data_IF_275880994401
#
_entry.id   IF_275880994401
#
_cell.length_a   1.000
_cell.length_b   1.000
_cell.length_c   1.000
_cell.angle_alpha   90.00
_cell.angle_beta   90.00
_cell.angle_gamma   90.00
#
_symmetry.space_group_name_H-M   'P 1'
#
loop_
_entity.id
_entity.type
_entity.pdbx_description
1 polymer ?
#
# COMPACT_ATOMS: atom_id res chain seq x y z
N UNK A 1 16.63 6.24 13.24
CA UNK A 1 17.47 5.34 12.47
C UNK A 1 17.19 3.89 13.67
N UNK A 2 17.30 3.71 14.48
CA UNK A 2 16.95 2.84 14.94
C UNK A 2 15.72 1.87 15.08
N UNK A 3 14.67 2.66 15.08
CA UNK A 3 13.30 2.31 14.64
C UNK A 3 12.93 2.07 13.26
N UNK A 4 14.02 2.27 12.05
CA UNK A 4 13.26 1.83 10.77
C UNK A 4 14.62 0.49 10.56
N UNK A 5 14.86 0.07 11.39
CA UNK A 5 15.60 -1.43 11.24
C UNK A 5 15.01 -2.30 12.21
N UNK A 6 14.04 -1.69 13.34
CA UNK A 6 12.93 -2.42 13.81
C UNK A 6 11.73 -2.75 13.01
N UNK A 7 11.60 -2.03 11.90
CA UNK A 7 10.52 -2.23 11.19
C UNK A 7 11.09 -3.04 9.89
N UNK A 8 12.02 -3.17 9.64
CA UNK A 8 12.89 -3.71 8.51
C UNK A 8 12.95 -4.86 9.24
N UNK A 9 13.25 -5.35 10.08
CA UNK A 9 13.43 -6.49 10.91
C UNK A 9 12.02 -7.61 11.50
N UNK A 10 11.16 -7.01 11.50
CA UNK A 10 9.62 -6.60 11.95
C UNK A 10 8.94 -7.66 10.68
N UNK A 11 9.33 -6.75 9.52
CA UNK A 11 8.85 -7.18 8.18
C UNK A 11 9.88 -8.27 7.56
N UNK A 12 11.08 -8.48 7.48
CA UNK A 12 11.42 -9.56 7.60
C UNK A 12 11.05 -10.84 8.01
N UNK A 13 11.02 -10.78 9.50
CA UNK A 13 10.51 -12.13 10.12
C UNK A 13 9.26 -12.26 9.99
N UNK A 14 7.87 -11.20 9.45
CA UNK A 14 6.74 -11.63 8.98
C UNK A 14 6.88 -12.82 7.64
N UNK A 15 7.54 -12.22 6.80
CA UNK A 15 7.55 -12.67 5.75
C UNK A 15 8.46 -14.41 5.67
N UNK A 16 9.50 -14.43 6.50
CA UNK A 16 9.89 -15.72 6.77
C UNK A 16 8.77 -16.35 8.21
N UNK A 17 8.34 -15.92 8.40
CA UNK A 17 7.21 -16.78 9.57
C UNK A 17 5.49 -17.33 8.77
N UNK A 18 5.67 -16.59 7.22
CA UNK A 18 4.88 -16.81 6.39
C UNK A 18 4.78 -18.40 5.70
N UNK A 19 6.32 -18.48 5.67
CA UNK A 19 6.57 -19.25 4.51
C UNK A 19 6.71 -21.26 5.25
N UNK A 20 7.30 -20.43 6.59
CA UNK A 20 7.04 -21.79 7.32
C UNK A 20 5.68 -21.99 8.11
N UNK A 21 4.90 -22.05 7.63
CA UNK A 21 3.44 -22.23 7.64
C UNK A 21 2.55 -21.97 8.90
N UNK A 22 3.51 -21.92 10.10
CA UNK A 22 2.98 -21.19 11.39
C UNK A 22 2.10 -19.55 11.24
N UNK A 23 0.75 -20.01 11.09
CA UNK A 23 -0.13 -18.51 10.66
C UNK A 23 -0.46 -17.78 11.85
N UNK A 24 0.11 -18.01 12.86
CA UNK A 24 0.01 -17.88 14.44
C UNK A 24 1.10 -16.42 14.58
N UNK A 25 2.51 -16.83 14.24
CA UNK A 25 3.48 -15.97 13.42
C UNK A 25 3.61 -15.16 12.95
N UNK A 26 2.90 -15.27 11.74
CA UNK A 26 2.98 -14.31 10.48
C UNK A 26 1.74 -13.33 11.26
N UNK A 27 0.31 -14.09 11.69
CA UNK A 27 -0.59 -13.32 11.99
C UNK A 27 0.49 -12.21 13.14
N UNK A 28 1.04 -12.69 14.10
CA UNK A 28 1.63 -11.91 14.82
C UNK A 28 2.25 -10.52 14.55
N UNK A 29 3.18 -10.86 13.10
CA UNK A 29 4.25 -9.82 12.40
C UNK A 29 3.40 -8.96 11.51
N UNK A 30 2.81 -9.60 11.04
CA UNK A 30 1.99 -8.81 9.83
C UNK A 30 1.29 -7.81 10.78
N UNK A 31 0.81 -7.57 11.78
CA UNK A 31 0.45 -6.70 12.77
C UNK A 31 0.97 -6.08 13.51
N UNK A 32 2.36 -6.50 13.98
CA UNK A 32 3.49 -5.89 14.77
C UNK A 32 3.91 -4.40 13.49
N UNK A 33 4.14 -4.81 12.45
CA UNK A 33 4.53 -3.83 11.73
C UNK A 33 4.27 -2.41 11.20
N UNK A 34 2.76 -2.52 11.15
CA UNK A 34 2.18 -1.16 10.91
C UNK A 34 2.13 -1.26 12.48
N UNK A 35 1.91 -1.50 13.80
CA UNK A 35 2.01 -0.62 14.91
C UNK A 35 3.56 0.02 15.12
N UNK A 36 4.20 -0.25 14.78
CA UNK A 36 5.71 0.17 14.50
C UNK A 36 5.72 1.44 14.26
N UNK A 37 4.94 1.26 12.66
CA UNK A 37 5.09 2.28 11.77
C UNK A 37 4.14 3.04 12.33
N UNK A 38 2.91 3.17 13.36
CA UNK A 38 2.21 4.27 13.47
C UNK A 38 2.51 4.84 14.80
N UNK A 39 3.33 3.90 15.93
CA UNK A 39 4.19 4.06 17.13
C UNK A 39 5.38 5.54 16.50
N UNK A 40 6.26 4.88 15.04
CA UNK A 40 6.98 5.83 14.91
C UNK A 40 6.39 7.32 14.49
N UNK A 41 5.54 7.11 13.86
CA UNK A 41 4.61 8.67 13.37
C UNK A 41 3.80 9.84 14.18
N UNK A 42 3.32 8.84 15.84
CA UNK A 42 3.37 9.36 17.01
C UNK A 42 4.98 10.33 17.34
N UNK A 43 5.70 9.59 17.74
CA UNK A 43 6.68 9.77 18.05
C UNK A 43 7.68 11.10 17.59
N UNK A 44 7.91 10.72 16.29
CA UNK A 44 8.01 11.84 15.34
C UNK A 44 7.54 12.87 14.71
N UNK A 45 5.87 12.74 14.54
CA UNK A 45 5.62 13.70 13.98
C UNK A 45 5.29 14.61 15.08
N UNK A 46 6.33 16.03 15.17
CA UNK A 46 6.56 16.75 16.14
C UNK A 46 5.26 17.46 16.27
N UNK A 47 4.49 17.95 15.00
CA UNK A 47 2.77 18.62 14.89
C UNK A 47 1.87 17.35 14.24
N UNK A 48 0.66 17.05 14.69
CA UNK A 48 -0.69 16.92 14.25
C UNK A 48 -0.60 17.42 12.48
N UNK A 49 -0.34 17.31 11.62
CA UNK A 49 -0.20 18.07 10.59
C UNK A 49 -2.05 16.95 9.69
N UNK A 50 -2.50 17.72 9.57
CA UNK A 50 -3.78 17.31 8.75
C UNK A 50 -3.66 16.02 7.76
N UNK A 51 -2.57 15.69 6.77
CA UNK A 51 -1.82 14.61 6.36
C UNK A 51 -1.36 13.58 7.09
N UNK A 52 -0.58 13.54 8.50
CA UNK A 52 -0.42 12.66 9.22
C UNK A 52 -1.43 11.68 10.12
N UNK A 53 -2.67 12.50 10.26
CA UNK A 53 -4.23 12.38 11.08
C UNK A 53 -4.51 11.18 9.91
N UNK A 54 -4.49 11.24 8.59
CA UNK A 54 -5.36 10.47 7.58
C UNK A 54 -4.47 9.15 7.02
N UNK A 55 -3.47 9.09 7.62
CA UNK A 55 -1.96 8.09 7.25
C UNK A 55 -1.92 7.14 8.32
N UNK A 56 -1.74 7.94 9.37
CA UNK A 56 -2.61 7.09 10.76
C UNK A 56 -3.95 5.96 10.76
N UNK A 57 -4.97 7.24 10.46
CA UNK A 57 -6.23 6.19 9.88
C UNK A 57 -6.02 5.54 8.84
N UNK A 58 -5.13 5.43 7.76
CA UNK A 58 -5.38 4.51 7.14
C UNK A 58 -4.39 3.14 7.26
N UNK A 59 -3.94 3.68 8.49
CA UNK A 59 -2.60 2.24 8.76
C UNK A 59 -3.91 1.26 10.26
N UNK A 60 -4.23 2.03 11.01
CA UNK A 60 -5.49 1.33 11.64
C UNK A 60 -6.56 0.68 10.50
N UNK A 61 -7.01 1.19 9.97
CA UNK A 61 -8.11 0.58 8.89
C UNK A 61 -6.88 -0.50 7.74
N UNK A 62 -5.88 -0.64 7.75
CA UNK A 62 -5.32 -1.51 7.14
C UNK A 62 -4.91 -2.89 8.42
N UNK A 63 -4.14 -2.42 9.50
CA UNK A 63 -4.74 -3.41 10.58
C UNK A 63 -5.30 -4.12 10.93
N UNK A 64 -6.37 -3.57 10.39
CA UNK A 64 -7.88 -3.94 10.84
C UNK A 64 -8.30 -5.23 9.49
N UNK A 65 -8.45 -4.71 8.36
CA UNK A 65 -8.06 -4.96 7.28
C UNK A 65 -7.15 -6.64 7.28
N UNK A 66 -5.80 -6.23 7.25
CA UNK A 66 -5.09 -7.73 7.59
C UNK A 66 -5.45 -8.93 8.68
N UNK A 67 -6.48 -8.20 10.11
CA UNK A 67 -6.79 -9.34 10.78
C UNK A 67 -7.76 -9.97 10.58
N UNK A 68 -8.77 -9.31 9.90
CA UNK A 68 -10.03 -9.90 8.48
C UNK A 68 -9.68 -10.61 7.47
N UNK A 69 -8.82 -10.54 7.16
CA UNK A 69 -7.75 -11.36 6.03
C UNK A 69 -7.45 -12.49 6.29
N UNK A 70 -6.60 -12.38 7.92
CA UNK A 70 -6.15 -13.45 8.47
C UNK A 70 -7.12 -15.01 8.68
N UNK A 71 -8.54 -14.03 9.22
CA UNK A 71 -9.77 -14.82 10.11
C UNK A 71 -10.14 -15.84 9.12
N UNK A 72 -10.46 -15.44 7.45
CA UNK A 72 -10.76 -16.07 6.86
C UNK A 72 -12.27 -16.46 6.36
N UNK A 73 -12.96 -15.49 7.37
CA UNK A 73 -14.38 -15.62 7.38
C UNK A 73 -15.27 -15.05 6.29
N UNK A 74 -14.58 -13.27 5.88
CA UNK A 74 -15.49 -12.56 5.33
C UNK A 74 -14.09 -11.94 3.94
N UNK A 75 -13.89 -12.69 3.33
CA UNK A 75 -13.22 -12.54 2.16
C UNK A 75 -13.47 -11.01 1.54
N UNK A 76 -14.67 -10.22 1.17
CA UNK A 76 -15.59 -9.77 0.89
C UNK A 76 -15.20 -8.24 1.63
N UNK A 77 -15.28 -8.68 2.86
CA UNK A 77 -15.19 -7.23 3.47
C UNK A 77 -13.85 -7.06 3.95
N UNK A 78 -12.54 -8.23 3.69
CA UNK A 78 -11.22 -7.83 3.81
C UNK A 78 -10.97 -7.04 2.57
N UNK A 79 -11.32 -7.36 1.32
CA UNK A 79 -11.05 -6.24 -0.01
C UNK A 79 -12.03 -4.74 0.58
N UNK A 80 -13.18 -4.56 0.98
CA UNK A 80 -13.41 -3.46 1.24
C UNK A 80 -12.68 -2.72 2.04
N UNK A 81 -11.89 -3.21 3.12
CA UNK A 81 -11.18 -2.87 4.38
C UNK A 81 -9.98 -2.41 3.73
N UNK A 82 -9.15 -3.14 2.82
CA UNK A 82 -8.35 -3.00 2.01
C UNK A 82 -8.47 -1.54 1.06
N UNK A 83 -9.52 -2.11 0.51
CA UNK A 83 -9.86 -0.14 -0.56
C UNK A 83 -9.73 0.55 0.57
N UNK A 84 -10.45 0.93 1.46
CA UNK A 84 -10.66 1.75 2.26
C UNK A 84 -9.51 2.64 2.95
N UNK A 85 -8.17 1.47 3.53
CA UNK A 85 -7.28 1.94 3.76
C UNK A 85 -6.35 2.89 2.42
N UNK A 86 -6.22 2.34 1.48
CA UNK A 86 -5.55 3.21 0.10
C UNK A 86 -6.11 4.70 0.00
N UNK A 87 -7.81 4.61 0.34
CA UNK A 87 -8.55 5.39 0.11
C UNK A 87 -8.34 6.51 0.96
N UNK A 88 -8.18 6.34 2.14
CA UNK A 88 -7.67 7.29 3.06
C UNK A 88 -5.58 7.99 2.63
N UNK A 89 -4.91 6.65 2.70
CA UNK A 89 -3.82 7.05 2.06
C UNK A 89 -4.36 8.34 0.88
N UNK A 90 -4.98 8.07 0.10
CA UNK A 90 -5.15 8.97 -1.28
C UNK A 90 -5.61 9.71 -0.75
N UNK A 91 -6.24 10.12 0.10
CA UNK A 91 -7.27 11.52 1.02
C UNK A 91 -5.87 12.15 1.83
N UNK A 92 -4.71 11.23 2.22
CA UNK A 92 -3.59 12.05 2.85
C UNK A 92 -2.92 13.15 2.23
N UNK A 93 -2.51 12.40 1.13
CA UNK A 93 -1.74 13.13 -0.22
C UNK A 93 -2.78 14.17 -0.96
N UNK A 94 -4.10 14.09 -1.01
CA UNK A 94 -4.94 15.10 -1.32
C UNK A 94 -5.44 16.55 -0.53
N UNK A 95 -5.34 16.39 0.51
CA UNK A 95 -5.15 17.28 1.58
C UNK A 95 -4.10 18.50 1.14
N UNK A 96 -2.55 18.11 0.84
CA UNK A 96 -1.29 18.34 1.10
C UNK A 96 -1.95 19.36 -0.63
N UNK A 97 -2.49 18.98 -1.29
CA UNK A 97 -2.61 19.79 -3.14
C UNK A 97 -3.32 21.09 -2.86
N UNK A 98 -2.80 22.03 -3.11
CA UNK A 98 -3.52 23.42 -3.24
C UNK A 98 -2.83 23.52 -4.79
N UNK A 99 -3.71 24.34 -5.34
CA UNK A 99 -3.66 24.57 -6.72
C UNK A 99 -4.12 24.13 -8.37
N UNK A 100 -3.46 24.21 -9.17
CA UNK A 100 -3.66 23.54 -10.11
C UNK A 100 -3.48 21.80 -10.92
N UNK A 101 -4.10 21.39 -11.19
CA UNK A 101 -4.15 20.23 -11.20
C UNK A 101 -2.82 19.98 -12.79
N UNK A 102 -1.99 19.24 -12.84
CA UNK A 102 -1.44 18.19 -14.06
C UNK A 102 -2.23 17.64 -14.39
N UNK A 103 -2.70 17.35 -15.75
CA UNK A 103 -2.83 16.19 -15.98
C UNK A 103 -2.34 15.46 -17.18
N UNK A 104 -0.93 15.82 -17.49
CA UNK A 104 0.11 14.78 -18.10
C UNK A 104 0.16 13.35 -17.35
N UNK A 105 0.35 13.43 -15.92
CA UNK A 105 0.59 12.59 -14.67
C UNK A 105 -0.69 11.47 -15.05
N UNK A 106 -2.03 11.74 -14.54
CA UNK A 106 -3.41 11.33 -14.49
C UNK A 106 -3.47 10.26 -15.82
N UNK A 107 -3.29 11.07 -17.42
CA UNK A 107 -3.23 10.33 -18.50
C UNK A 107 -2.02 9.28 -18.72
N UNK A 108 -0.91 9.57 -17.91
CA UNK A 108 0.13 8.38 -18.23
C UNK A 108 -0.18 7.25 -17.32
N UNK A 109 -0.30 7.40 -16.24
CA UNK A 109 -0.64 6.44 -15.28
C UNK A 109 -1.77 5.71 -15.80
N UNK A 110 -2.90 6.31 -16.31
CA UNK A 110 -4.44 5.76 -16.58
C UNK A 110 -3.96 4.87 -18.17
N UNK A 111 -3.22 5.04 -18.62
CA UNK A 111 -2.62 4.87 -19.66
C UNK A 111 -1.78 3.16 -19.91
N UNK A 112 -1.07 3.43 -19.04
CA UNK A 112 -0.23 2.06 -18.55
C UNK A 112 -0.82 1.47 -17.50
N UNK A 113 -2.13 1.68 -16.18
CA UNK A 113 -2.77 0.51 -16.02
C UNK A 113 -4.02 0.29 -16.90
N UNK A 114 -4.39 0.62 -18.18
CA UNK A 114 -5.07 0.01 -18.93
C UNK A 114 -4.47 -1.29 -19.59
N UNK A 115 -3.47 -0.80 -20.40
CA UNK A 115 -2.08 -1.78 -20.88
C UNK A 115 -2.03 -3.11 -19.91
N UNK A 116 -1.77 -2.68 -18.46
CA UNK A 116 -1.70 -3.57 -17.46
C UNK A 116 -2.88 -4.15 -17.41
N UNK A 117 -3.70 -3.78 -17.15
CA UNK A 117 -5.13 -4.65 -17.22
C UNK A 117 -5.42 -5.88 -18.44
N UNK A 118 -5.09 -5.05 -19.87
CA UNK A 118 -5.58 -5.37 -21.01
C UNK A 118 -4.50 -6.81 -20.80
N UNK A 119 -2.99 -6.93 -20.76
CA UNK A 119 -2.49 -8.07 -20.34
C UNK A 119 -2.99 -9.10 -19.12
N UNK A 120 -3.70 -8.71 -18.06
CA UNK A 120 -3.77 -9.58 -17.28
C UNK A 120 -5.78 -9.87 -17.48
N UNK A 121 -6.08 -8.87 -18.28
CA UNK A 121 -7.44 -9.70 -19.23
C UNK A 121 -7.82 -10.90 -18.97
N UNK A 122 -7.19 -11.52 -20.36
CA UNK A 122 -6.83 -13.02 -20.25
C UNK A 122 -7.16 -14.10 -19.27
N UNK A 123 -6.43 -13.83 -18.18
CA UNK A 123 -6.30 -14.65 -16.91
C UNK A 123 -7.20 -14.22 -15.50
N UNK A 124 -8.15 -13.00 -15.97
CA UNK A 124 -8.98 -12.50 -14.29
C UNK A 124 -10.69 -12.89 -15.05
N UNK A 125 -10.81 -14.14 -15.92
CA UNK A 125 -11.89 -13.84 -16.00
C UNK A 125 -13.16 -14.16 -15.03
N UNK A 126 -12.79 -14.46 -13.89
CA UNK A 126 -14.11 -14.78 -13.08
C UNK A 126 -13.95 -13.29 -11.46
N UNK A 127 -13.18 -13.07 -11.72
CA UNK A 127 -12.52 -11.25 -10.59
C UNK A 127 -12.14 -10.50 -11.02
N UNK A 128 -12.51 -10.27 -12.67
CA UNK A 128 -12.00 -8.91 -13.19
C UNK A 128 -12.88 -7.50 -12.00
N UNK A 129 -13.64 -7.84 -11.81
CA UNK A 129 -14.31 -6.25 -10.96
C UNK A 129 -13.70 -6.20 -9.48
N UNK A 130 -13.46 -6.98 -9.06
CA UNK A 130 -12.24 -6.66 -7.89
C UNK A 130 -11.24 -6.20 -7.93
N UNK A 131 -10.32 -6.58 -9.11
CA UNK A 131 -9.21 -5.84 -9.26
C UNK A 131 -9.21 -5.00 -9.87
N UNK A 132 -10.13 -4.32 -10.95
CA UNK A 132 -10.42 -3.49 -11.26
C UNK A 132 -10.86 -2.27 -10.54
N UNK A 133 -11.31 -2.67 -9.68
CA UNK A 133 -11.41 -1.58 -8.66
C UNK A 133 -10.38 -0.68 -7.79
N UNK A 134 -9.66 -1.81 -7.37
CA UNK A 134 -8.48 -1.54 -6.39
C UNK A 134 -7.66 -1.01 -7.81
N UNK A 135 -7.27 -1.42 -8.47
CA UNK A 135 -6.53 -0.86 -9.99
C UNK A 135 -6.70 0.80 -9.74
N UNK A 136 -8.04 1.14 -9.66
CA UNK A 136 -8.45 2.25 -10.79
C UNK A 136 -8.20 3.07 -8.91
N UNK A 137 -8.13 2.73 -7.92
CA UNK A 137 -7.63 3.40 -6.18
C UNK A 137 -6.28 3.75 -5.93
N UNK A 138 -5.91 2.36 -6.10
CA UNK A 138 -4.07 2.34 -6.76
C UNK A 138 -3.66 3.58 -7.49
N UNK A 139 -4.06 3.77 -8.89
CA UNK A 139 -3.98 4.70 -9.71
C UNK A 139 -4.45 6.31 -9.33
N UNK A 140 -5.40 6.75 -8.53
CA UNK A 140 -5.97 7.39 -7.83
C UNK A 140 -4.65 8.06 -6.86
N UNK A 141 -4.24 6.83 -5.75
CA UNK A 141 -3.11 7.26 -5.10
C UNK A 141 -2.37 7.33 -5.02
N UNK A 142 -1.35 7.04 -6.80
CA UNK A 142 -0.36 7.36 -7.17
C UNK A 142 -0.65 8.73 -7.92
N UNK A 143 -1.60 9.04 -8.64
CA UNK A 143 -2.08 10.32 -8.85
C UNK A 143 -1.91 11.14 -7.99
N UNK A 144 -2.60 11.29 -7.00
CA UNK A 144 -2.27 12.19 -5.82
C UNK A 144 -0.92 12.73 -5.02
N UNK A 145 -0.50 11.00 -4.60
CA UNK A 145 0.82 11.70 -4.41
C UNK A 145 2.20 11.92 -5.86
N UNK A 146 2.12 11.51 -6.77
CA UNK A 146 2.92 12.25 -8.05
C UNK A 146 2.15 13.76 -8.10
N UNK A 147 1.40 14.07 -7.91
CA UNK A 147 0.87 15.49 -8.13
C UNK A 147 1.87 16.82 -6.94
N UNK A 148 1.25 15.62 -5.63
CA UNK A 148 2.21 16.55 -4.76
C UNK A 148 3.48 16.81 -4.60
N UNK A 149 4.24 15.89 -5.46
CA UNK A 149 5.30 15.70 -6.04
C UNK A 149 5.96 16.76 -6.87
N UNK A 150 4.67 16.76 -7.62
CA UNK A 150 5.52 17.87 -9.20
C UNK A 150 5.23 19.50 -8.25
N UNK A 151 3.79 19.72 -7.72
CA UNK A 151 4.12 20.71 -7.45
C UNK A 151 5.08 21.81 -5.83
N UNK A 152 5.62 20.44 -4.91
CA UNK A 152 5.81 20.31 -3.40
C UNK A 152 6.90 19.56 -3.94
N UNK A 153 8.46 19.89 -4.61
CA UNK A 153 9.49 18.91 -5.11
C UNK A 153 9.98 18.76 -3.56
N UNK A 154 9.75 18.22 -2.32
CA UNK A 154 10.22 17.41 -1.41
C UNK A 154 10.90 16.38 -1.32
N UNK A 155 11.87 16.08 -0.63
CA UNK A 155 12.85 14.57 -0.17
C UNK A 155 11.26 13.67 0.06
N UNK A 156 10.63 14.25 1.12
CA UNK A 156 9.13 13.19 1.58
C UNK A 156 8.43 12.88 0.65
N UNK A 157 8.17 13.97 -0.14
CA UNK A 157 7.23 13.90 -1.72
C UNK A 157 7.77 12.74 -2.29
N UNK A 158 8.64 13.10 -3.07
CA UNK A 158 9.59 11.69 -3.46
C UNK A 158 9.21 10.16 -3.21
N UNK A 159 9.66 10.19 -1.96
CA UNK A 159 9.18 9.39 -1.29
C UNK A 159 8.04 8.43 -1.37
N UNK A 160 7.34 9.20 -0.75
CA UNK A 160 5.42 8.97 -1.31
C UNK A 160 4.99 8.53 -2.29
N UNK A 161 5.73 9.14 -3.43
CA UNK A 161 5.27 8.94 -5.10
C UNK A 161 5.88 7.45 -5.13
N UNK A 162 6.98 7.41 -4.48
CA UNK A 162 7.85 5.86 -4.93
C UNK A 162 7.16 4.98 -4.28
N UNK A 163 6.51 4.74 -2.56
CA UNK A 163 5.98 4.37 -2.22
C UNK A 163 4.48 3.77 -3.23
N UNK A 164 4.20 5.17 -3.74
CA UNK A 164 2.57 4.53 -3.79
C UNK A 164 3.07 3.90 -5.48
N UNK A 165 4.15 3.94 -6.15
CA UNK A 165 4.56 3.16 -7.35
C UNK A 165 5.28 1.71 -6.67
N UNK A 166 5.33 1.29 -6.03
CA UNK A 166 5.72 0.10 -5.17
C UNK A 166 4.51 -0.24 -4.93
N UNK A 167 3.69 0.34 -4.30
CA UNK A 167 2.03 -0.46 -3.86
C UNK A 167 1.59 -0.34 -5.25
N UNK A 168 1.95 -0.23 -6.03
CA UNK A 168 1.11 -0.58 -7.10
C UNK A 168 1.86 -1.92 -7.54
N UNK A 169 2.80 -1.79 -7.71
CA UNK A 169 3.91 -3.04 -8.22
C UNK A 169 3.26 -4.42 -7.33
N UNK A 170 3.17 -4.36 -6.49
CA UNK A 170 2.62 -5.50 -5.43
C UNK A 170 1.30 -5.62 -5.19
N UNK A 171 0.18 -4.84 -5.90
CA UNK A 171 -1.02 -5.45 -6.32
C UNK A 171 -0.72 -6.40 -7.60
N UNK A 172 -0.05 -5.53 -8.72
CA UNK A 172 0.55 -6.40 -9.75
C UNK A 172 0.85 -7.30 -9.65
N UNK A 173 1.54 -7.80 -8.58
CA UNK A 173 2.63 -9.23 -8.24
C UNK A 173 1.43 -10.08 -7.82
N UNK A 174 0.43 -9.51 -6.77
CA UNK A 174 -0.41 -10.52 -5.78
C UNK A 174 -1.23 -11.02 -6.79
N UNK A 175 -2.14 -10.34 -8.05
CA UNK A 175 -2.83 -10.26 -8.62
C UNK A 175 -2.03 -11.71 -10.03
N UNK A 176 -1.10 -11.17 -10.32
CA UNK A 176 0.20 -12.42 -11.44
C UNK A 176 0.03 -13.45 -10.55
N UNK A 177 -0.24 -14.08 -8.66
CA UNK A 177 0.72 -14.71 -8.25
C UNK A 177 -0.76 -15.60 -7.68
N UNK A 178 -1.72 -14.98 -7.82
CA UNK A 178 -3.08 -15.62 -7.37
C UNK A 178 -3.71 -15.91 -8.42
N UNK A 179 -3.57 -14.98 -9.88
CA UNK A 179 -4.50 -16.02 -11.14
C UNK A 179 -3.66 -16.54 -12.34
N UNK A 180 -2.31 -15.69 -12.02
CA UNK A 180 -1.41 -16.91 -13.21
C UNK A 180 -0.92 -17.62 -12.80
N UNK A 181 0.01 -17.99 -12.40
CA UNK A 181 0.78 -19.18 -11.87
C UNK A 181 1.21 -18.86 -10.56
N UNK A 182 1.23 -19.50 -9.61
CA UNK A 182 1.97 -19.13 -8.16
C UNK A 182 3.77 -19.45 -8.38
N UNK A 183 4.23 -17.77 -8.42
CA UNK A 183 5.29 -17.65 -8.05
C UNK A 183 6.20 -18.58 -7.30
N UNK A 184 7.28 -19.44 -7.26
CA UNK A 184 8.12 -19.76 -6.33
C UNK A 184 8.35 -18.61 -5.58
N UNK A 185 7.92 -18.24 -4.04
CA UNK A 185 8.18 -17.07 -2.91
C UNK A 185 7.45 -16.08 -3.34
N UNK A 186 6.27 -15.93 -4.53
CA UNK A 186 5.81 -15.34 -4.51
C UNK A 186 5.02 -14.11 -3.29
N UNK A 187 4.85 -14.87 -2.36
CA UNK A 187 4.78 -14.52 -1.20
C UNK A 187 5.24 -13.40 -0.22
N UNK A 188 6.73 -13.72 -0.27
CA UNK A 188 7.97 -12.66 -0.02
C UNK A 188 8.13 -11.18 -1.06
N UNK A 189 7.63 -11.42 -2.39
CA UNK A 189 7.87 -10.50 -2.75
C UNK A 189 6.51 -9.56 -2.97
N UNK A 190 5.42 -9.74 -2.79
CA UNK A 190 4.40 -9.48 -2.83
C UNK A 190 4.17 -8.31 -1.00
N UNK A 191 4.59 -9.45 0.05
CA UNK A 191 4.51 -8.94 1.45
C UNK A 191 5.58 -7.57 2.03
N UNK A 192 6.58 -8.18 0.89
CA UNK A 192 7.95 -7.05 0.79
C UNK A 192 7.70 -5.93 0.38
N UNK A 193 7.12 -5.82 -1.09
CA UNK A 193 6.73 -5.07 -1.96
C UNK A 193 5.67 -4.13 -1.17
N UNK A 194 4.31 -4.51 -0.35
CA UNK A 194 3.65 -3.89 0.64
C UNK A 194 4.08 -3.22 1.61
N UNK A 195 4.95 -3.87 2.15
CA UNK A 195 5.65 -3.02 3.84
C UNK A 195 6.51 -2.51 3.12
N UNK A 196 7.08 -2.66 2.15
CA UNK A 196 8.13 -0.85 1.50
C UNK A 196 7.20 -0.21 1.49
N UNK A 197 6.46 -0.21 0.96
CA UNK A 197 5.64 1.42 0.36
C UNK A 197 5.02 1.57 1.28
N UNK A 198 4.31 0.54 2.55
CA UNK A 198 3.65 1.81 3.91
C UNK A 198 4.77 2.33 4.26
N UNK A 199 5.55 1.76 4.40
CA UNK A 199 6.85 1.93 4.83
C UNK A 199 7.32 3.39 4.34
N UNK A 200 7.46 3.63 2.99
CA UNK A 200 7.54 5.14 2.58
C UNK A 200 6.27 5.59 2.70
N UNK A 201 5.12 5.36 2.09
CA UNK A 201 3.95 6.73 2.29
C UNK A 201 4.32 7.05 4.43
N UNK A 202 4.62 6.53 4.79
CA UNK A 202 4.93 6.98 6.53
C UNK A 202 6.07 7.15 6.23
N UNK A 203 7.35 7.13 5.69
CA UNK A 203 8.59 8.02 5.48
C UNK A 203 8.43 9.68 5.06
N UNK A 204 7.22 9.59 3.76
CA UNK A 204 6.58 10.75 3.36
C UNK A 204 6.08 11.78 4.32
N UNK A 205 5.84 11.53 4.92
CA UNK A 205 4.59 12.32 6.44
C UNK A 205 5.55 13.07 7.46
N UNK A 206 6.43 11.92 7.72
CA UNK A 206 7.87 12.51 8.75
C UNK A 206 8.51 12.98 8.62
#
# INVERSE_FOLDING_TARGET
>A
MWSWISVGLSGFISISAFENHNLKQALLFKNITPVLLLAMLVEQAGDWSSPSIWVAIGLLVAMFANSLHLLGKWPKFCFFAFVAAQLCYSRAFWVQLSGTIVWWLPALLLATSIVAFFLLLPQLDTLIFPVTIMGIILVQLAWASGDVWLKSPSWGSLVGFVGSLIFILSAVLLAIHDYRHALPWGQYWISGSYLLAQALIVASVL
#
